data_IF_277747088581
#
_entry.id   IF_277747088581
#
_cell.length_a   1.000
_cell.length_b   1.000
_cell.length_c   1.000
_cell.angle_alpha   90.00
_cell.angle_beta   90.00
_cell.angle_gamma   90.00
#
_symmetry.space_group_name_H-M   'P 1'
#
loop_
_entity.id
_entity.type
_entity.pdbx_description
1 polymer ?
2 branched ?
3 non-polymer ?
4 non-polymer ?
5 non-polymer ?
6 water ?
#
# COMPACT_ATOMS: atom_id res chain seq x y z
N UNK A 2 -1.46 31.64 -6.77
CA UNK A 2 -2.83 31.26 -7.13
C UNK A 2 -2.88 29.99 -7.97
N UNK A 3 -2.48 28.88 -7.34
CA UNK A 3 -2.34 27.62 -8.05
C UNK A 3 -3.68 26.95 -8.31
N UNK A 4 -4.52 26.85 -7.28
CA UNK A 4 -5.79 26.19 -7.41
C UNK A 4 -6.93 27.04 -6.86
N UNK A 5 -7.97 26.35 -6.42
CA UNK A 5 -9.15 26.99 -5.84
C UNK A 5 -9.41 26.33 -4.49
N UNK A 6 -9.24 27.09 -3.42
CA UNK A 6 -9.58 26.65 -2.08
C UNK A 6 -11.08 26.65 -1.87
N UNK A 7 -11.50 25.96 -0.81
CA UNK A 7 -12.88 25.89 -0.43
C UNK A 7 -12.98 25.10 0.85
N UNK A 8 -14.15 25.10 1.48
CA UNK A 8 -14.31 24.25 2.67
C UNK A 8 -14.25 22.78 2.27
N UNK A 9 -13.26 22.06 2.84
CA UNK A 9 -13.07 20.62 2.69
C UNK A 9 -12.49 20.21 1.34
N UNK A 10 -11.87 21.10 0.59
CA UNK A 10 -11.31 20.66 -0.68
C UNK A 10 -10.30 21.67 -1.19
N UNK A 11 -9.51 21.22 -2.15
CA UNK A 11 -8.57 22.06 -2.87
C UNK A 11 -8.52 21.50 -4.29
N UNK A 12 -9.10 22.23 -5.24
CA UNK A 12 -9.06 21.84 -6.65
C UNK A 12 -7.77 22.41 -7.24
N UNK A 13 -6.90 21.57 -7.81
CA UNK A 13 -5.64 22.09 -8.38
C UNK A 13 -5.84 22.76 -9.73
N UNK A 14 -6.66 23.81 -9.74
CA UNK A 14 -6.95 24.55 -10.96
C UNK A 14 -7.37 25.96 -10.58
N UNK A 15 -6.87 26.94 -11.33
CA UNK A 15 -7.17 28.34 -11.05
C UNK A 15 -8.60 28.68 -11.43
N UNK A 16 -9.26 29.46 -10.59
CA UNK A 16 -10.62 29.88 -10.86
C UNK A 16 -10.71 31.27 -11.49
N UNK A 17 -9.62 31.77 -12.10
CA UNK A 17 -9.69 33.10 -12.69
C UNK A 17 -10.72 33.18 -13.82
N UNK A 18 -11.03 32.06 -14.48
CA UNK A 18 -12.06 32.02 -15.49
C UNK A 18 -13.44 31.66 -14.93
N UNK A 19 -13.56 31.44 -13.63
CA UNK A 19 -14.85 31.18 -13.04
C UNK A 19 -15.42 29.79 -13.25
N UNK A 20 -14.70 28.88 -13.90
CA UNK A 20 -15.28 27.56 -14.22
C UNK A 20 -15.13 26.51 -13.12
N UNK A 21 -14.26 26.74 -12.13
CA UNK A 21 -14.04 25.72 -11.10
C UNK A 21 -15.31 25.50 -10.29
N UNK A 22 -15.59 24.24 -9.98
CA UNK A 22 -16.73 23.83 -9.19
C UNK A 22 -16.27 22.95 -8.03
N UNK A 23 -17.12 22.85 -7.01
CA UNK A 23 -16.80 22.01 -5.87
C UNK A 23 -16.65 20.55 -6.30
N UNK A 24 -15.60 19.85 -5.89
CA UNK A 24 -15.45 18.42 -6.25
C UNK A 24 -16.52 17.53 -5.61
N UNK A 25 -17.37 18.06 -4.72
CA UNK A 25 -18.51 17.34 -4.19
C UNK A 25 -19.80 17.60 -4.97
N UNK A 26 -19.80 18.45 -5.98
CA UNK A 26 -21.07 18.92 -6.56
C UNK A 26 -21.15 18.82 -8.08
N UNK A 27 -20.01 18.87 -8.78
CA UNK A 27 -20.09 19.01 -10.23
C UNK A 27 -18.84 18.42 -10.87
N UNK A 28 -18.94 17.95 -12.11
CA UNK A 28 -17.79 17.28 -12.73
C UNK A 28 -16.59 18.21 -12.91
N UNK A 29 -15.41 17.62 -12.87
CA UNK A 29 -14.15 18.36 -12.88
C UNK A 29 -13.48 18.28 -14.24
N UNK A 30 -14.25 18.45 -15.33
CA UNK A 30 -13.73 18.26 -16.68
C UNK A 30 -12.82 19.38 -17.13
N UNK A 31 -12.48 20.36 -16.29
CA UNK A 31 -11.41 21.31 -16.58
C UNK A 31 -10.07 20.82 -16.05
N UNK A 32 -10.06 19.81 -15.18
CA UNK A 32 -8.81 19.13 -14.79
C UNK A 32 -8.36 18.12 -15.84
N UNK A 33 -9.31 17.49 -16.52
CA UNK A 33 -9.00 16.44 -17.49
C UNK A 33 -10.21 16.21 -18.38
N UNK A 34 -9.94 15.76 -19.59
CA UNK A 34 -11.00 15.43 -20.53
C UNK A 34 -11.87 14.29 -19.97
N UNK A 35 -13.12 14.19 -20.40
CA UNK A 35 -13.95 13.05 -19.96
C UNK A 35 -13.33 11.69 -20.25
N UNK A 36 -12.65 11.54 -21.40
CA UNK A 36 -12.02 10.26 -21.71
C UNK A 36 -10.87 9.94 -20.75
N UNK A 37 -10.21 10.95 -20.20
CA UNK A 37 -9.18 10.69 -19.20
C UNK A 37 -9.80 10.21 -17.90
N UNK A 38 -10.99 10.72 -17.56
CA UNK A 38 -11.72 10.15 -16.44
C UNK A 38 -12.12 8.71 -16.72
N UNK A 39 -12.46 8.40 -17.98
CA UNK A 39 -12.82 7.05 -18.34
C UNK A 39 -11.63 6.11 -18.22
N UNK A 40 -10.45 6.58 -18.65
CA UNK A 40 -9.23 5.78 -18.50
C UNK A 40 -8.88 5.59 -17.03
N UNK A 41 -9.17 6.58 -16.19
CA UNK A 41 -9.05 6.36 -14.74
C UNK A 41 -9.99 5.25 -14.30
N UNK A 42 -11.22 5.22 -14.82
CA UNK A 42 -12.13 4.13 -14.53
C UNK A 42 -11.62 2.80 -15.05
N UNK A 43 -11.09 2.79 -16.28
CA UNK A 43 -10.59 1.56 -16.85
C UNK A 43 -9.46 0.98 -16.01
N UNK A 44 -8.61 1.86 -15.46
CA UNK A 44 -7.52 1.42 -14.61
C UNK A 44 -8.04 0.86 -13.29
N UNK A 45 -9.03 1.52 -12.69
CA UNK A 45 -9.69 0.94 -11.51
C UNK A 45 -10.33 -0.40 -11.85
N UNK A 46 -10.88 -0.55 -13.05
CA UNK A 46 -11.49 -1.81 -13.41
C UNK A 46 -10.44 -2.91 -13.52
N UNK A 47 -9.32 -2.62 -14.17
CA UNK A 47 -8.21 -3.56 -14.21
C UNK A 47 -7.77 -3.97 -12.81
N UNK A 48 -7.63 -3.00 -11.90
CA UNK A 48 -7.19 -3.30 -10.54
C UNK A 48 -8.22 -4.15 -9.80
N UNK A 49 -9.51 -3.91 -10.00
CA UNK A 49 -10.54 -4.72 -9.36
C UNK A 49 -10.49 -6.14 -9.90
N UNK A 50 -10.46 -6.28 -11.22
CA UNK A 50 -10.56 -7.59 -11.85
C UNK A 50 -9.35 -8.46 -11.57
N UNK A 51 -8.16 -7.86 -11.42
CA UNK A 51 -7.00 -8.63 -11.01
C UNK A 51 -6.83 -8.70 -9.49
N UNK A 52 -7.25 -7.68 -8.77
CA UNK A 52 -6.96 -7.59 -7.37
C UNK A 52 -7.91 -8.33 -6.45
N UNK A 53 -9.21 -8.37 -6.81
CA UNK A 53 -10.12 -9.15 -5.97
C UNK A 53 -9.83 -10.65 -6.04
N UNK A 54 -9.75 -11.29 -7.23
CA UNK A 54 -9.57 -12.76 -7.21
C UNK A 54 -8.29 -13.20 -6.53
N UNK A 55 -7.14 -12.60 -6.88
CA UNK A 55 -5.88 -12.99 -6.28
C UNK A 55 -5.94 -12.89 -4.76
N UNK A 56 -6.49 -11.78 -4.25
CA UNK A 56 -6.49 -11.62 -2.80
C UNK A 56 -7.56 -12.47 -2.13
N UNK A 57 -8.74 -12.60 -2.76
CA UNK A 57 -9.76 -13.48 -2.21
C UNK A 57 -9.31 -14.94 -2.28
N UNK A 58 -8.75 -15.34 -3.42
CA UNK A 58 -8.28 -16.71 -3.58
C UNK A 58 -7.22 -17.06 -2.53
N UNK A 59 -6.40 -16.08 -2.14
CA UNK A 59 -5.45 -16.31 -1.04
C UNK A 59 -6.19 -16.67 0.24
N UNK A 60 -7.31 -15.99 0.52
CA UNK A 60 -8.10 -16.35 1.69
C UNK A 60 -8.83 -17.67 1.49
N UNK A 61 -9.15 -18.01 0.24
CA UNK A 61 -9.98 -19.18 0.00
C UNK A 61 -9.18 -20.48 0.09
N UNK A 62 -7.97 -20.50 -0.47
CA UNK A 62 -7.17 -21.71 -0.41
C UNK A 62 -6.59 -21.94 0.97
N UNK A 63 -6.48 -20.89 1.78
CA UNK A 63 -6.05 -21.07 3.16
C UNK A 63 -7.10 -21.82 3.98
N UNK A 64 -8.38 -21.67 3.62
CA UNK A 64 -9.44 -22.39 4.30
C UNK A 64 -9.41 -23.87 3.92
N UNK A 65 -8.99 -24.20 2.70
CA UNK A 65 -9.04 -25.56 2.20
C UNK A 65 -7.77 -26.36 2.47
N UNK A 66 -6.67 -25.72 2.88
CA UNK A 66 -5.39 -26.40 3.01
C UNK A 66 -4.82 -26.16 4.40
N UNK A 67 -4.74 -27.24 5.20
CA UNK A 67 -4.32 -27.10 6.59
C UNK A 67 -2.87 -26.65 6.69
N UNK A 68 -2.02 -27.07 5.75
CA UNK A 68 -0.61 -26.75 5.80
C UNK A 68 -0.33 -25.26 5.70
N UNK A 69 -1.25 -24.48 5.13
CA UNK A 69 -1.02 -23.03 5.01
C UNK A 69 -1.23 -22.30 6.33
N UNK A 70 -2.01 -22.87 7.24
CA UNK A 70 -2.37 -22.19 8.50
C UNK A 70 -1.25 -22.29 9.54
N UNK A 71 -0.09 -21.77 9.17
CA UNK A 71 1.02 -21.65 10.10
C UNK A 71 1.13 -20.22 10.62
N UNK A 72 1.69 -20.03 11.82
CA UNK A 72 1.79 -18.65 12.36
C UNK A 72 2.55 -17.69 11.47
N UNK A 73 3.62 -18.15 10.82
CA UNK A 73 4.40 -17.30 9.93
C UNK A 73 3.58 -16.81 8.74
N UNK A 74 2.45 -17.46 8.45
CA UNK A 74 1.62 -17.07 7.33
C UNK A 74 0.45 -16.16 7.72
N UNK A 75 0.23 -15.94 9.03
CA UNK A 75 -0.85 -15.05 9.44
C UNK A 75 -0.68 -13.66 8.83
N UNK A 76 0.56 -13.16 8.79
CA UNK A 76 0.77 -11.81 8.29
C UNK A 76 0.45 -11.72 6.81
N UNK A 77 0.58 -12.84 6.08
CA UNK A 77 0.26 -12.84 4.66
C UNK A 77 -1.24 -12.81 4.44
N UNK A 78 -2.01 -13.47 5.30
CA UNK A 78 -3.45 -13.36 5.25
C UNK A 78 -3.88 -11.93 5.55
N UNK A 79 -3.20 -11.31 6.52
CA UNK A 79 -3.41 -9.90 6.82
C UNK A 79 -3.18 -9.03 5.60
N UNK A 80 -2.13 -9.35 4.83
CA UNK A 80 -1.87 -8.61 3.60
C UNK A 80 -3.02 -8.77 2.60
N UNK A 81 -3.56 -9.99 2.48
CA UNK A 81 -4.66 -10.21 1.56
C UNK A 81 -5.88 -9.38 1.93
N UNK A 82 -6.19 -9.31 3.24
CA UNK A 82 -7.34 -8.52 3.68
C UNK A 82 -7.11 -7.05 3.40
N UNK A 83 -5.91 -6.55 3.69
CA UNK A 83 -5.62 -5.13 3.47
C UNK A 83 -5.80 -4.76 2.01
N UNK A 84 -5.35 -5.62 1.10
CA UNK A 84 -5.55 -5.37 -0.32
C UNK A 84 -7.02 -5.34 -0.68
N UNK A 85 -7.83 -6.18 -0.02
CA UNK A 85 -9.27 -6.14 -0.23
C UNK A 85 -9.87 -4.82 0.25
N UNK A 86 -9.37 -4.28 1.37
CA UNK A 86 -9.76 -2.93 1.77
C UNK A 86 -9.42 -1.91 0.69
N UNK A 87 -8.25 -2.03 0.07
CA UNK A 87 -7.92 -1.13 -1.03
C UNK A 87 -8.86 -1.33 -2.22
N UNK A 88 -9.24 -2.59 -2.49
CA UNK A 88 -10.02 -2.89 -3.69
C UNK A 88 -11.45 -2.35 -3.54
N UNK A 89 -12.05 -2.55 -2.36
CA UNK A 89 -13.45 -2.17 -2.17
C UNK A 89 -13.60 -0.78 -1.57
N UNK A 90 -12.76 -0.44 -0.59
CA UNK A 90 -12.79 0.90 -0.04
C UNK A 90 -12.28 1.94 -1.00
N UNK A 91 -11.39 1.56 -1.91
CA UNK A 91 -10.72 2.53 -2.74
C UNK A 91 -11.01 2.41 -4.22
N UNK A 92 -10.70 1.24 -4.81
CA UNK A 92 -10.79 1.11 -6.26
C UNK A 92 -12.24 1.10 -6.72
N UNK A 93 -13.12 0.49 -5.94
CA UNK A 93 -14.53 0.37 -6.34
C UNK A 93 -15.22 1.73 -6.29
N UNK A 94 -15.04 2.45 -5.19
CA UNK A 94 -15.59 3.79 -5.09
C UNK A 94 -15.08 4.67 -6.21
N UNK A 95 -13.78 4.60 -6.51
CA UNK A 95 -13.18 5.49 -7.49
C UNK A 95 -13.64 5.16 -8.90
N UNK A 96 -13.91 3.89 -9.19
CA UNK A 96 -14.55 3.56 -10.47
C UNK A 96 -15.88 4.29 -10.61
N UNK A 97 -16.67 4.29 -9.54
CA UNK A 97 -18.01 4.89 -9.58
C UNK A 97 -17.91 6.41 -9.67
N UNK A 98 -17.13 7.04 -8.80
CA UNK A 98 -16.98 8.50 -8.85
C UNK A 98 -16.33 8.95 -10.14
N UNK A 99 -15.30 8.23 -10.59
CA UNK A 99 -14.65 8.52 -11.86
C UNK A 99 -15.65 8.76 -12.99
N UNK A 100 -16.66 7.90 -13.08
CA UNK A 100 -17.60 7.98 -14.18
C UNK A 100 -18.61 9.11 -14.00
N UNK A 101 -18.68 9.71 -12.81
CA UNK A 101 -19.39 10.97 -12.63
C UNK A 101 -18.48 12.17 -12.84
N UNK A 102 -17.17 11.97 -12.83
CA UNK A 102 -16.20 13.04 -12.95
C UNK A 102 -16.03 13.89 -11.70
N UNK A 103 -16.52 13.43 -10.56
CA UNK A 103 -16.33 14.13 -9.29
C UNK A 103 -16.72 13.20 -8.15
N UNK A 104 -16.42 13.62 -6.93
CA UNK A 104 -16.63 12.78 -5.76
C UNK A 104 -18.07 12.93 -5.26
N UNK A 105 -18.96 12.07 -5.78
CA UNK A 105 -20.40 12.26 -5.60
C UNK A 105 -20.92 11.91 -4.22
N UNK A 106 -20.08 11.39 -3.32
CA UNK A 106 -20.55 10.95 -2.01
C UNK A 106 -20.41 12.04 -0.95
N UNK A 107 -19.98 13.24 -1.32
CA UNK A 107 -19.92 14.34 -0.41
C UNK A 107 -18.79 14.20 0.60
N UNK A 108 -18.61 15.24 1.43
CA UNK A 108 -17.49 15.22 2.38
C UNK A 108 -17.55 14.08 3.38
N UNK A 109 -18.74 13.57 3.68
CA UNK A 109 -18.85 12.40 4.56
C UNK A 109 -18.25 11.17 3.90
N UNK A 110 -18.68 10.86 2.67
CA UNK A 110 -18.10 9.74 1.96
C UNK A 110 -16.61 9.92 1.75
N UNK A 111 -16.16 11.18 1.71
CA UNK A 111 -14.74 11.48 1.56
C UNK A 111 -13.95 10.97 2.76
N UNK A 112 -14.46 11.22 3.96
CA UNK A 112 -13.80 10.73 5.16
C UNK A 112 -13.84 9.20 5.20
N UNK A 113 -14.95 8.60 4.77
CA UNK A 113 -15.07 7.14 4.74
C UNK A 113 -14.13 6.52 3.73
N UNK A 114 -14.23 6.95 2.47
CA UNK A 114 -13.40 6.38 1.43
C UNK A 114 -11.93 6.68 1.69
N UNK A 115 -11.63 7.84 2.25
CA UNK A 115 -10.24 8.17 2.56
C UNK A 115 -9.70 7.28 3.67
N UNK A 116 -10.47 7.11 4.74
CA UNK A 116 -10.06 6.27 5.85
C UNK A 116 -9.78 4.84 5.38
N UNK A 117 -10.76 4.20 4.73
CA UNK A 117 -10.61 2.78 4.41
C UNK A 117 -9.54 2.52 3.37
N UNK A 118 -9.46 3.39 2.36
CA UNK A 118 -8.40 3.26 1.37
C UNK A 118 -7.03 3.48 2.01
N UNK A 119 -6.93 4.47 2.92
CA UNK A 119 -5.66 4.70 3.59
C UNK A 119 -5.34 3.57 4.57
N UNK A 120 -6.35 3.09 5.29
CA UNK A 120 -6.17 1.95 6.18
C UNK A 120 -5.65 0.74 5.43
N UNK A 121 -6.26 0.42 4.29
CA UNK A 121 -5.82 -0.74 3.53
C UNK A 121 -4.36 -0.65 3.14
N UNK A 122 -3.95 0.48 2.56
CA UNK A 122 -2.57 0.66 2.15
C UNK A 122 -1.60 0.63 3.31
N UNK A 123 -2.04 1.12 4.48
CA UNK A 123 -1.18 1.12 5.67
C UNK A 123 -1.02 -0.28 6.25
N UNK A 124 -2.12 -1.04 6.36
CA UNK A 124 -2.01 -2.41 6.84
C UNK A 124 -1.09 -3.21 5.94
N UNK A 125 -1.22 -3.01 4.62
CA UNK A 125 -0.32 -3.67 3.68
C UNK A 125 1.13 -3.31 3.97
N UNK A 126 1.42 -2.01 4.04
CA UNK A 126 2.79 -1.54 4.27
C UNK A 126 3.40 -2.19 5.50
N UNK A 127 2.68 -2.15 6.62
CA UNK A 127 3.22 -2.69 7.86
C UNK A 127 3.22 -4.21 7.88
N UNK A 128 2.39 -4.86 7.06
CA UNK A 128 2.49 -6.30 6.91
C UNK A 128 3.82 -6.69 6.28
N UNK A 129 4.25 -5.96 5.24
CA UNK A 129 5.56 -6.22 4.64
C UNK A 129 6.68 -5.93 5.63
N UNK A 130 6.48 -4.94 6.50
CA UNK A 130 7.48 -4.65 7.53
C UNK A 130 7.49 -5.76 8.57
N UNK A 131 6.32 -6.17 9.05
CA UNK A 131 6.25 -7.18 10.10
C UNK A 131 6.76 -8.52 9.58
N UNK A 132 6.40 -8.87 8.35
CA UNK A 132 6.90 -10.10 7.77
C UNK A 132 8.43 -10.09 7.71
N UNK A 133 9.03 -8.97 7.34
CA UNK A 133 10.49 -8.89 7.28
C UNK A 133 11.09 -9.03 8.68
N UNK A 134 10.40 -8.49 9.69
CA UNK A 134 10.87 -8.63 11.06
C UNK A 134 10.77 -10.08 11.51
N UNK A 135 9.66 -10.75 11.18
CA UNK A 135 9.47 -12.14 11.61
C UNK A 135 10.51 -13.05 10.99
N UNK A 136 10.71 -12.93 9.67
CA UNK A 136 11.71 -13.74 8.99
C UNK A 136 13.11 -13.47 9.55
N UNK A 137 13.39 -12.21 9.90
CA UNK A 137 14.68 -11.89 10.49
C UNK A 137 14.84 -12.56 11.84
N UNK A 138 13.77 -12.61 12.64
CA UNK A 138 13.85 -13.23 13.96
C UNK A 138 14.03 -14.74 13.82
N UNK A 139 13.30 -15.36 12.90
CA UNK A 139 13.35 -16.81 12.73
C UNK A 139 14.71 -17.26 12.19
N UNK A 140 15.27 -16.51 11.24
CA UNK A 140 16.51 -16.92 10.59
C UNK A 140 17.73 -16.47 11.39
N UNK A 141 17.82 -15.18 11.69
CA UNK A 141 19.01 -14.64 12.34
C UNK A 141 19.05 -14.95 13.82
N UNK A 142 17.95 -15.41 14.40
CA UNK A 142 17.90 -15.84 15.80
C UNK A 142 18.55 -14.83 16.72
N UNK A 143 18.03 -13.59 16.79
CA UNK A 143 18.65 -12.57 17.64
C UNK A 143 18.34 -12.74 19.13
N UNK A 144 17.39 -13.60 19.48
CA UNK A 144 17.02 -13.84 20.87
C UNK A 144 17.43 -15.26 21.27
N UNK A 145 18.21 -15.35 22.35
CA UNK A 145 18.84 -16.59 22.82
C UNK A 145 17.95 -17.82 22.73
N UNK A 146 16.87 -17.84 23.51
CA UNK A 146 15.96 -18.98 23.58
C UNK A 146 14.56 -18.48 23.23
N UNK A 147 14.32 -18.31 21.93
CA UNK A 147 13.05 -17.78 21.44
C UNK A 147 12.50 -18.72 20.37
N UNK A 148 11.18 -18.86 20.35
CA UNK A 148 10.48 -19.69 19.38
C UNK A 148 9.22 -18.96 18.91
N UNK A 149 9.17 -18.60 17.63
CA UNK A 149 8.06 -17.83 17.07
C UNK A 149 6.81 -18.70 17.03
N UNK A 150 5.80 -18.33 17.81
CA UNK A 150 4.59 -19.12 17.89
C UNK A 150 3.34 -18.39 17.46
N UNK A 151 2.18 -19.00 17.71
CA UNK A 151 0.91 -18.40 17.31
C UNK A 151 0.71 -17.04 17.97
N UNK A 152 1.02 -16.93 19.27
CA UNK A 152 0.79 -15.69 19.99
C UNK A 152 1.64 -14.55 19.42
N UNK A 153 2.89 -14.84 19.07
CA UNK A 153 3.73 -13.80 18.47
C UNK A 153 3.17 -13.32 17.14
N UNK A 154 2.65 -14.26 16.33
CA UNK A 154 2.09 -13.88 15.04
C UNK A 154 0.84 -13.02 15.20
N UNK A 155 0.06 -13.27 16.24
CA UNK A 155 -1.11 -12.45 16.50
C UNK A 155 -0.70 -11.05 16.92
N UNK A 156 0.35 -10.93 17.74
CA UNK A 156 0.91 -9.62 18.05
C UNK A 156 1.32 -8.89 16.78
N UNK A 157 2.00 -9.59 15.86
CA UNK A 157 2.43 -8.96 14.63
C UNK A 157 1.28 -8.39 13.83
N UNK A 158 0.19 -9.16 13.70
CA UNK A 158 -0.98 -8.69 12.97
C UNK A 158 -1.61 -7.50 13.69
N UNK A 159 -1.79 -7.61 15.01
CA UNK A 159 -2.36 -6.51 15.77
C UNK A 159 -1.51 -5.26 15.65
N UNK A 160 -0.19 -5.42 15.60
CA UNK A 160 0.71 -4.28 15.49
C UNK A 160 0.46 -3.51 14.20
N UNK A 161 0.20 -4.20 13.10
CA UNK A 161 -0.09 -3.47 11.85
C UNK A 161 -1.38 -2.69 11.96
N UNK A 162 -2.39 -3.23 12.66
CA UNK A 162 -3.63 -2.49 12.82
C UNK A 162 -3.43 -1.25 13.67
N UNK A 163 -2.57 -1.34 14.68
CA UNK A 163 -2.27 -0.18 15.52
C UNK A 163 -1.55 0.88 14.70
N UNK A 164 -0.53 0.47 13.93
CA UNK A 164 0.19 1.42 13.09
C UNK A 164 -0.72 2.02 12.02
N UNK A 165 -1.61 1.22 11.45
CA UNK A 165 -2.48 1.71 10.39
C UNK A 165 -3.50 2.71 10.93
N UNK A 166 -4.07 2.43 12.10
CA UNK A 166 -4.94 3.41 12.74
C UNK A 166 -4.18 4.67 13.14
N UNK A 167 -2.90 4.53 13.49
CA UNK A 167 -2.10 5.70 13.87
C UNK A 167 -1.96 6.67 12.71
N UNK A 168 -2.02 6.18 11.47
CA UNK A 168 -1.96 7.06 10.32
C UNK A 168 -3.35 7.48 9.83
N UNK A 169 -4.30 6.55 9.80
CA UNK A 169 -5.58 6.77 9.14
C UNK A 169 -6.60 7.48 10.00
N UNK A 170 -6.51 7.37 11.32
CA UNK A 170 -7.52 7.91 12.23
C UNK A 170 -7.36 9.40 12.55
N UNK A 171 -6.14 9.93 12.76
CA UNK A 171 -6.00 11.37 13.11
C UNK A 171 -6.73 12.31 12.15
N UNK A 172 -6.65 12.11 10.83
CA UNK A 172 -7.38 13.03 9.92
C UNK A 172 -8.89 13.07 10.14
N UNK A 173 -9.46 12.13 10.90
CA UNK A 173 -10.88 12.20 11.23
C UNK A 173 -11.13 13.08 12.46
N UNK A 174 -10.12 13.25 13.32
CA UNK A 174 -10.31 13.92 14.60
C UNK A 174 -9.54 15.22 14.71
N UNK A 175 -8.88 15.68 13.65
CA UNK A 175 -8.28 17.00 13.72
C UNK A 175 -6.85 17.17 13.27
N UNK A 176 -6.05 16.11 13.24
CA UNK A 176 -4.67 16.21 12.77
C UNK A 176 -4.65 15.84 11.29
N UNK A 177 -4.38 16.83 10.44
CA UNK A 177 -4.56 16.75 8.99
C UNK A 177 -6.04 16.55 8.66
N UNK A 178 -6.35 16.11 7.44
CA UNK A 178 -7.73 15.98 7.00
C UNK A 178 -7.76 15.17 5.71
N UNK A 179 -8.92 14.59 5.42
CA UNK A 179 -9.18 13.93 4.14
C UNK A 179 -9.86 14.92 3.20
N UNK A 180 -9.36 14.99 1.97
CA UNK A 180 -9.94 15.82 0.91
C UNK A 180 -9.79 15.07 -0.41
N UNK A 181 -10.61 15.40 -1.40
CA UNK A 181 -10.37 14.85 -2.74
C UNK A 181 -8.97 15.23 -3.20
N UNK A 182 -8.38 14.35 -3.98
CA UNK A 182 -7.02 14.53 -4.43
C UNK A 182 -6.95 14.29 -5.93
N UNK A 183 -5.93 14.86 -6.55
CA UNK A 183 -5.71 14.67 -7.97
C UNK A 183 -6.92 15.05 -8.79
N UNK A 184 -7.48 14.10 -9.52
CA UNK A 184 -8.65 14.37 -10.32
C UNK A 184 -9.93 14.43 -9.49
N UNK A 185 -9.81 14.42 -8.15
CA UNK A 185 -10.89 14.77 -7.23
C UNK A 185 -11.96 13.69 -7.14
N UNK A 186 -11.67 12.48 -7.61
CA UNK A 186 -12.62 11.39 -7.55
C UNK A 186 -12.36 10.44 -6.41
N UNK A 187 -11.23 10.58 -5.72
CA UNK A 187 -10.95 9.78 -4.54
C UNK A 187 -10.32 10.67 -3.50
N UNK A 188 -10.33 10.20 -2.26
CA UNK A 188 -9.96 11.03 -1.12
C UNK A 188 -8.75 10.45 -0.40
N UNK A 189 -7.94 11.34 0.16
CA UNK A 189 -6.76 10.92 0.86
C UNK A 189 -6.26 11.98 1.81
N UNK A 190 -5.11 11.67 2.43
CA UNK A 190 -4.44 12.62 3.31
C UNK A 190 -4.11 13.86 2.51
N UNK A 191 -4.16 15.01 3.17
CA UNK A 191 -3.94 16.29 2.52
C UNK A 191 -2.46 16.66 2.65
N UNK A 192 -1.67 16.36 1.61
CA UNK A 192 -0.32 16.89 1.46
C UNK A 192 -0.28 18.12 0.56
N UNK A 193 -1.44 18.69 0.22
CA UNK A 193 -1.53 19.67 -0.84
C UNK A 193 -1.78 21.08 -0.35
N UNK A 194 -2.30 21.26 0.86
CA UNK A 194 -2.55 22.56 1.44
C UNK A 194 -2.00 22.59 2.86
N UNK A 195 -1.35 23.69 3.27
CA UNK A 195 -0.94 23.82 4.68
C UNK A 195 -2.08 24.33 5.54
N UNK A 196 -2.91 23.42 6.05
CA UNK A 196 -4.09 23.79 6.85
C UNK A 196 -3.61 24.00 8.27
N UNK A 197 -3.38 25.26 8.65
CA UNK A 197 -2.90 25.54 10.00
C UNK A 197 -3.88 25.04 11.05
N UNK A 198 -5.16 24.96 10.70
CA UNK A 198 -6.18 24.55 11.66
C UNK A 198 -6.07 23.09 12.01
N UNK A 199 -5.58 22.27 11.08
CA UNK A 199 -5.38 20.84 11.32
C UNK A 199 -3.90 20.45 11.41
N UNK A 200 -2.98 21.42 11.48
CA UNK A 200 -1.54 21.16 11.60
C UNK A 200 -1.06 20.15 10.55
N UNK A 201 -1.32 20.48 9.29
CA UNK A 201 -0.96 19.59 8.20
C UNK A 201 0.55 19.37 8.12
N UNK A 202 1.34 20.41 8.40
CA UNK A 202 2.78 20.31 8.22
C UNK A 202 3.38 19.25 9.15
N UNK A 203 2.98 19.26 10.43
CA UNK A 203 3.52 18.29 11.37
C UNK A 203 3.07 16.87 11.04
N UNK A 204 1.89 16.71 10.45
CA UNK A 204 1.44 15.36 10.08
C UNK A 204 2.21 14.83 8.89
N UNK A 205 2.49 15.68 7.90
CA UNK A 205 3.29 15.26 6.75
C UNK A 205 4.68 14.80 7.21
N UNK A 206 5.28 15.53 8.15
CA UNK A 206 6.58 15.14 8.69
C UNK A 206 6.47 13.81 9.43
N UNK A 207 5.45 13.68 10.28
CA UNK A 207 5.22 12.41 10.98
C UNK A 207 5.00 11.28 9.99
N UNK A 208 4.21 11.53 8.94
CA UNK A 208 4.03 10.51 7.90
C UNK A 208 5.35 10.16 7.24
N UNK A 209 6.14 11.19 6.93
CA UNK A 209 7.37 10.95 6.18
C UNK A 209 8.36 10.15 7.01
N UNK A 210 8.42 10.43 8.31
CA UNK A 210 9.39 9.77 9.16
C UNK A 210 8.91 8.38 9.57
N UNK A 211 7.75 8.32 10.23
CA UNK A 211 7.30 7.08 10.84
C UNK A 211 6.79 6.09 9.81
N UNK A 212 6.01 6.55 8.84
CA UNK A 212 5.36 5.65 7.89
C UNK A 212 6.04 5.63 6.53
N UNK A 213 7.24 6.17 6.42
CA UNK A 213 7.89 6.16 5.12
C UNK A 213 9.39 5.88 5.24
N UNK A 214 10.08 6.62 6.10
CA UNK A 214 11.51 6.35 6.32
C UNK A 214 11.71 5.07 7.12
N UNK A 215 11.04 4.97 8.28
CA UNK A 215 11.22 3.80 9.14
C UNK A 215 10.90 2.48 8.42
N UNK A 216 9.79 2.34 7.70
CA UNK A 216 9.55 1.05 7.03
C UNK A 216 10.68 0.66 6.09
N UNK A 217 11.28 1.61 5.39
CA UNK A 217 12.38 1.27 4.50
C UNK A 217 13.59 0.78 5.29
N UNK A 218 13.90 1.43 6.40
CA UNK A 218 15.06 1.04 7.20
C UNK A 218 14.87 -0.37 7.75
N UNK A 219 13.68 -0.66 8.29
CA UNK A 219 13.44 -1.96 8.89
C UNK A 219 13.50 -3.06 7.84
N UNK A 220 12.90 -2.81 6.68
CA UNK A 220 12.91 -3.84 5.63
C UNK A 220 14.34 -4.09 5.15
N UNK A 221 15.14 -3.03 5.04
CA UNK A 221 16.51 -3.21 4.56
C UNK A 221 17.40 -3.87 5.62
N UNK A 222 17.29 -3.44 6.87
CA UNK A 222 18.09 -4.06 7.93
C UNK A 222 17.75 -5.54 8.07
N UNK A 223 16.46 -5.85 8.21
CA UNK A 223 16.06 -7.23 8.45
C UNK A 223 16.48 -8.14 7.30
N UNK A 224 16.20 -7.73 6.07
CA UNK A 224 16.54 -8.58 4.94
C UNK A 224 18.04 -8.60 4.66
N UNK A 225 18.74 -7.49 4.94
CA UNK A 225 20.19 -7.51 4.80
C UNK A 225 20.84 -8.47 5.78
N UNK A 226 20.40 -8.42 7.04
CA UNK A 226 20.92 -9.34 8.04
C UNK A 226 20.58 -10.79 7.69
N UNK A 227 19.38 -11.01 7.19
CA UNK A 227 18.96 -12.36 6.82
C UNK A 227 19.83 -12.92 5.71
N UNK A 228 20.03 -12.14 4.64
CA UNK A 228 20.87 -12.61 3.55
C UNK A 228 22.29 -12.84 4.04
N UNK A 229 22.77 -11.97 4.92
CA UNK A 229 24.10 -12.17 5.51
C UNK A 229 24.16 -13.50 6.26
N UNK A 230 23.16 -13.75 7.13
CA UNK A 230 23.14 -14.99 7.89
C UNK A 230 23.08 -16.21 6.98
N UNK A 231 22.23 -16.16 5.96
CA UNK A 231 22.07 -17.32 5.08
C UNK A 231 23.33 -17.57 4.27
N UNK A 232 23.94 -16.51 3.73
CA UNK A 232 25.17 -16.68 2.96
C UNK A 232 26.32 -17.18 3.84
N UNK A 233 26.34 -16.76 5.10
CA UNK A 233 27.37 -17.21 6.02
C UNK A 233 27.24 -18.71 6.30
N UNK A 234 26.02 -19.15 6.59
CA UNK A 234 25.81 -20.57 6.89
C UNK A 234 26.07 -21.44 5.67
N UNK A 235 25.66 -20.99 4.49
CA UNK A 235 25.93 -21.75 3.28
C UNK A 235 27.42 -21.85 3.00
N UNK A 236 28.19 -20.80 3.33
CA UNK A 236 29.63 -20.82 3.10
C UNK A 236 30.31 -21.93 3.90
N UNK A 237 29.77 -22.26 5.08
CA UNK A 237 30.28 -23.33 5.91
C UNK A 237 29.76 -24.70 5.51
N UNK A 238 28.99 -24.80 4.43
CA UNK A 238 28.42 -26.06 3.95
C UNK A 238 28.45 -26.10 2.43
N UNK A 239 29.56 -25.67 1.83
CA UNK A 239 29.65 -25.66 0.37
C UNK A 239 29.63 -27.05 -0.23
N UNK A 240 29.79 -28.11 0.57
CA UNK A 240 29.66 -29.47 0.05
C UNK A 240 28.22 -29.83 -0.29
N UNK A 241 27.24 -29.02 0.10
CA UNK A 241 25.83 -29.34 -0.09
C UNK A 241 25.26 -28.53 -1.26
N UNK A 242 24.97 -29.21 -2.38
CA UNK A 242 24.42 -28.53 -3.54
C UNK A 242 23.05 -27.95 -3.27
N UNK A 243 22.27 -28.59 -2.39
CA UNK A 243 20.96 -28.05 -2.04
C UNK A 243 21.07 -26.81 -1.18
N UNK A 244 21.95 -26.83 -0.18
CA UNK A 244 22.16 -25.64 0.65
C UNK A 244 22.54 -24.44 -0.20
N UNK A 245 23.38 -24.65 -1.21
CA UNK A 245 23.73 -23.56 -2.11
C UNK A 245 22.54 -23.12 -2.94
N UNK A 246 21.71 -24.08 -3.38
CA UNK A 246 20.50 -23.73 -4.10
C UNK A 246 19.55 -22.93 -3.22
N UNK A 247 19.32 -23.39 -1.98
CA UNK A 247 18.47 -22.65 -1.07
C UNK A 247 19.01 -21.25 -0.79
N UNK A 248 20.33 -21.12 -0.69
CA UNK A 248 20.92 -19.80 -0.47
C UNK A 248 20.67 -18.90 -1.68
N UNK A 249 20.80 -19.44 -2.88
CA UNK A 249 20.61 -18.64 -4.08
C UNK A 249 19.17 -18.15 -4.21
N UNK A 250 18.20 -19.01 -3.89
CA UNK A 250 16.82 -18.63 -4.09
C UNK A 250 16.35 -17.67 -3.00
N UNK A 251 16.84 -17.83 -1.77
CA UNK A 251 16.54 -16.88 -0.71
C UNK A 251 17.06 -15.50 -1.09
N UNK A 252 18.30 -15.43 -1.58
CA UNK A 252 18.86 -14.15 -2.00
C UNK A 252 18.05 -13.56 -3.14
N UNK A 253 17.67 -14.38 -4.11
CA UNK A 253 16.97 -13.89 -5.30
C UNK A 253 15.56 -13.41 -4.95
N UNK A 254 14.92 -14.08 -4.00
CA UNK A 254 13.63 -13.64 -3.52
C UNK A 254 13.74 -12.33 -2.74
N UNK A 255 14.73 -12.21 -1.87
CA UNK A 255 14.89 -10.99 -1.09
C UNK A 255 15.13 -9.80 -2.02
N UNK A 256 15.88 -10.03 -3.09
CA UNK A 256 16.12 -8.97 -4.06
C UNK A 256 14.80 -8.56 -4.71
N UNK A 257 14.00 -9.55 -5.11
CA UNK A 257 12.70 -9.27 -5.72
C UNK A 257 11.83 -8.46 -4.78
N UNK A 258 11.76 -8.87 -3.50
CA UNK A 258 10.92 -8.15 -2.56
C UNK A 258 11.41 -6.73 -2.35
N UNK A 259 12.72 -6.56 -2.17
CA UNK A 259 13.25 -5.23 -1.91
C UNK A 259 13.10 -4.35 -3.15
N UNK A 260 13.37 -4.91 -4.33
CA UNK A 260 13.14 -4.15 -5.55
C UNK A 260 11.67 -3.77 -5.67
N UNK A 261 10.76 -4.69 -5.35
CA UNK A 261 9.34 -4.37 -5.45
C UNK A 261 8.96 -3.28 -4.46
N UNK A 262 9.51 -3.32 -3.25
CA UNK A 262 9.22 -2.28 -2.28
C UNK A 262 9.76 -0.93 -2.77
N UNK A 263 10.94 -0.94 -3.37
CA UNK A 263 11.53 0.31 -3.86
C UNK A 263 10.71 0.89 -5.01
N UNK A 264 10.14 0.02 -5.85
CA UNK A 264 9.34 0.47 -6.99
C UNK A 264 8.12 1.24 -6.52
N UNK A 265 7.62 0.90 -5.34
CA UNK A 265 6.54 1.65 -4.74
C UNK A 265 7.02 2.81 -3.87
N UNK A 266 8.26 2.76 -3.37
CA UNK A 266 8.75 3.73 -2.41
C UNK A 266 9.44 4.91 -3.08
N UNK A 267 10.30 4.63 -4.07
CA UNK A 267 11.07 5.68 -4.72
C UNK A 267 10.23 6.76 -5.40
N UNK A 268 9.14 6.47 -6.11
CA UNK A 268 8.38 7.57 -6.72
C UNK A 268 7.92 8.61 -5.69
N UNK A 269 7.45 8.18 -4.52
CA UNK A 269 7.18 9.13 -3.46
C UNK A 269 8.43 9.90 -3.06
N UNK A 270 9.58 9.23 -2.99
CA UNK A 270 10.81 9.93 -2.60
C UNK A 270 11.26 10.90 -3.68
N UNK A 271 11.13 10.52 -4.95
CA UNK A 271 11.45 11.45 -6.02
C UNK A 271 10.56 12.68 -6.03
N UNK A 272 9.26 12.49 -5.75
CA UNK A 272 8.37 13.64 -5.66
C UNK A 272 8.74 14.53 -4.49
N UNK A 273 9.07 13.93 -3.34
CA UNK A 273 9.56 14.71 -2.21
C UNK A 273 10.75 15.56 -2.60
N UNK A 274 11.74 14.94 -3.26
CA UNK A 274 12.92 15.69 -3.70
C UNK A 274 12.55 16.81 -4.66
N UNK A 275 11.48 16.65 -5.43
CA UNK A 275 10.98 17.72 -6.29
C UNK A 275 10.10 18.72 -5.53
N UNK A 276 9.74 18.44 -4.29
CA UNK A 276 9.06 19.44 -3.47
C UNK A 276 10.05 20.22 -2.64
N UNK A 277 11.03 19.54 -2.02
CA UNK A 277 12.08 20.20 -1.25
C UNK A 277 12.80 21.22 -2.13
N UNK A 278 13.63 20.73 -3.05
CA UNK A 278 14.06 21.56 -4.17
C UNK A 278 12.89 21.71 -5.15
N UNK A 279 12.93 22.78 -5.96
CA UNK A 279 11.84 23.11 -6.88
C UNK A 279 10.53 23.33 -6.11
N UNK A 280 10.61 24.08 -5.01
CA UNK A 280 9.43 24.31 -4.18
C UNK A 280 8.49 25.38 -4.74
N UNK A 281 8.99 26.28 -5.58
CA UNK A 281 8.20 27.40 -6.05
C UNK A 281 6.91 27.10 -6.77
N UNK A 282 7.00 26.40 -7.90
CA UNK A 282 5.87 26.30 -8.83
C UNK A 282 4.75 25.44 -8.25
N UNK A 283 3.61 25.46 -8.95
CA UNK A 283 2.42 24.72 -8.58
C UNK A 283 2.55 23.26 -9.05
N UNK A 284 1.50 22.48 -8.84
CA UNK A 284 1.47 21.09 -9.30
C UNK A 284 0.05 20.75 -9.69
N UNK A 285 -0.16 20.38 -10.95
CA UNK A 285 -1.49 20.06 -11.44
C UNK A 285 -2.04 18.78 -10.82
N UNK A 286 -3.15 18.28 -11.36
CA UNK A 286 -3.67 16.98 -10.92
C UNK A 286 -2.66 15.83 -11.00
N UNK A 287 -1.56 16.02 -11.75
CA UNK A 287 -0.41 15.13 -11.72
C UNK A 287 0.65 15.76 -10.81
N UNK A 288 0.42 15.66 -9.49
CA UNK A 288 1.12 16.50 -8.51
C UNK A 288 2.66 16.16 -8.38
N UNK A 289 3.16 15.05 -7.79
CA UNK A 289 2.54 13.94 -7.07
C UNK A 289 1.29 13.35 -7.69
N UNK A 290 0.48 12.67 -6.87
CA UNK A 290 -0.63 11.85 -7.35
C UNK A 290 -0.16 10.80 -8.36
N UNK A 291 1.08 10.94 -8.86
CA UNK A 291 1.68 9.97 -9.76
C UNK A 291 2.17 8.80 -8.91
N UNK A 292 2.93 9.00 -7.84
CA UNK A 292 3.21 7.87 -6.93
C UNK A 292 1.96 7.18 -6.43
N UNK A 293 0.93 7.95 -6.04
CA UNK A 293 -0.32 7.32 -5.64
C UNK A 293 -0.91 6.51 -6.79
N UNK A 294 -0.90 7.07 -8.00
CA UNK A 294 -1.46 6.38 -9.15
C UNK A 294 -0.84 5.00 -9.33
N UNK A 295 0.46 4.88 -9.12
CA UNK A 295 1.14 3.62 -9.38
C UNK A 295 1.26 2.71 -8.15
N UNK A 296 1.34 3.27 -6.94
CA UNK A 296 1.28 2.45 -5.73
C UNK A 296 0.01 1.61 -5.64
N UNK A 297 -1.06 1.99 -6.36
CA UNK A 297 -2.30 1.23 -6.31
C UNK A 297 -2.08 -0.20 -6.80
N UNK A 298 -1.22 -0.38 -7.81
CA UNK A 298 -0.96 -1.71 -8.35
C UNK A 298 -0.31 -2.65 -7.34
N UNK A 299 0.12 -2.14 -6.17
CA UNK A 299 0.68 -3.04 -5.18
C UNK A 299 -0.36 -4.05 -4.70
N UNK A 300 -1.65 -3.69 -4.77
CA UNK A 300 -2.71 -4.64 -4.43
C UNK A 300 -2.68 -5.87 -5.33
N UNK A 301 -2.01 -5.79 -6.48
CA UNK A 301 -1.88 -6.91 -7.40
C UNK A 301 -0.51 -7.58 -7.32
N UNK A 302 0.58 -6.79 -7.39
CA UNK A 302 1.89 -7.43 -7.49
C UNK A 302 2.44 -7.89 -6.13
N UNK A 303 1.97 -7.31 -5.02
CA UNK A 303 2.42 -7.84 -3.73
C UNK A 303 1.92 -9.25 -3.48
N UNK A 304 0.63 -9.56 -3.61
CA UNK A 304 0.23 -10.97 -3.44
C UNK A 304 0.88 -11.89 -4.46
N UNK A 305 1.19 -11.40 -5.66
CA UNK A 305 1.87 -12.24 -6.64
C UNK A 305 3.27 -12.60 -6.12
N UNK A 306 3.96 -11.65 -5.52
CA UNK A 306 5.34 -11.86 -5.08
C UNK A 306 5.39 -12.66 -3.79
N UNK A 307 4.59 -12.27 -2.79
CA UNK A 307 4.66 -12.87 -1.46
C UNK A 307 3.82 -14.14 -1.30
N UNK A 308 2.87 -14.42 -2.19
CA UNK A 308 1.96 -15.54 -2.03
C UNK A 308 2.01 -16.47 -3.23
N UNK A 309 1.79 -15.94 -4.43
CA UNK A 309 1.78 -16.79 -5.62
C UNK A 309 3.15 -17.34 -5.95
N UNK A 310 4.23 -16.73 -5.46
CA UNK A 310 5.56 -17.27 -5.62
C UNK A 310 6.00 -18.12 -4.44
N UNK A 311 5.18 -18.17 -3.39
CA UNK A 311 5.38 -19.12 -2.30
C UNK A 311 5.12 -20.53 -2.80
N UNK A 312 6.03 -21.46 -2.47
CA UNK A 312 5.99 -22.79 -3.08
C UNK A 312 4.71 -23.54 -2.73
N UNK A 313 4.26 -23.45 -1.48
CA UNK A 313 3.10 -24.22 -1.08
C UNK A 313 1.79 -23.58 -1.54
N UNK A 314 1.66 -22.24 -1.43
CA UNK A 314 0.45 -21.57 -1.89
C UNK A 314 0.12 -21.93 -3.33
N UNK A 315 1.14 -21.96 -4.19
CA UNK A 315 0.90 -22.19 -5.61
C UNK A 315 0.28 -23.56 -5.85
N UNK A 316 0.86 -24.62 -5.28
CA UNK A 316 0.31 -25.96 -5.44
C UNK A 316 -1.10 -26.05 -4.87
N UNK A 317 -1.35 -25.38 -3.75
CA UNK A 317 -2.67 -25.42 -3.14
C UNK A 317 -3.70 -24.70 -4.01
N UNK A 318 -3.32 -23.58 -4.65
CA UNK A 318 -4.25 -22.89 -5.53
C UNK A 318 -4.50 -23.67 -6.82
N UNK A 319 -3.46 -24.33 -7.35
CA UNK A 319 -3.65 -25.18 -8.52
C UNK A 319 -4.65 -26.28 -8.19
N UNK A 320 -4.50 -26.90 -7.02
CA UNK A 320 -5.43 -27.94 -6.60
C UNK A 320 -6.84 -27.40 -6.41
N UNK A 321 -6.96 -26.20 -5.84
CA UNK A 321 -8.26 -25.61 -5.61
C UNK A 321 -8.92 -25.18 -6.91
N UNK A 322 -8.14 -24.59 -7.81
CA UNK A 322 -8.67 -24.14 -9.10
C UNK A 322 -8.98 -25.32 -10.00
N UNK A 323 -8.16 -26.38 -9.89
CA UNK A 323 -8.35 -27.57 -10.68
C UNK A 323 -9.32 -28.59 -10.10
N UNK A 324 -10.29 -28.07 -9.34
CA UNK A 324 -11.40 -28.86 -8.83
C UNK A 324 -10.94 -30.10 -8.06
N UNK A 325 -9.88 -29.93 -7.28
CA UNK A 325 -9.36 -30.98 -6.44
C UNK A 325 -8.18 -31.72 -7.00
N UNK A 326 -8.09 -31.85 -8.32
CA UNK A 326 -7.07 -32.66 -8.95
C UNK A 326 -5.84 -31.81 -9.28
N UNK A 327 -4.75 -32.49 -9.65
CA UNK A 327 -3.50 -31.85 -10.02
C UNK A 327 -2.96 -30.95 -8.90
#
# INVERSE_FOLDING_TARGET
XMCGTEGPNFYVPFSNKTGVVRSPFEAPQYYLAEPWQFSMLAAYMFLLIMLGFPINFLTLYVTVQHKKLRTPLNYILLNLAVADLFMVFGGFTTTLYTSLHGYFVFGPTGCNLEGFFATLGGEIALWSLVVLAIERYVVVCKPMSNFRFGENHAIMGVAFTWVMALACAAPPLVGWSRYIPEGMQCSCGIDYYTPHEETNNESFVIYMFVVHFIIPLIVIFFCYGQLVFTVKEAAAQQQESATTQKAEKEVTRMVIIMVIAFLICWLPYAGVAFYIFTHQGSCFGPIFMTIPAFFAKTSAVYNPVIYIMMNKQFRNCMVTTLCCGKNPLGDDEASTTVSKTETSQVAPA
#
